data_IF_465761143642
#
_entry.id   IF_465761143642
#
_cell.length_a   1.000
_cell.length_b   1.000
_cell.length_c   1.000
_cell.angle_alpha   90.00
_cell.angle_beta   90.00
_cell.angle_gamma   90.00
#
_symmetry.space_group_name_H-M   'P 1'
#
loop_
_entity.id
_entity.type
_entity.pdbx_description
1 polymer ?
#
# COMPACT_ATOMS: atom_id res chain seq x y z
N UNK A 1 4.37 6.51 -47.56
CA UNK A 1 3.30 6.08 -46.73
C UNK A 1 2.40 7.31 -46.64
N UNK A 2 1.34 6.88 -46.67
CA UNK A 2 -0.09 8.20 -46.45
C UNK A 2 0.08 8.83 -45.10
N UNK A 3 -0.53 9.52 -45.48
CA UNK A 3 -1.12 10.35 -44.26
C UNK A 3 -2.06 9.45 -43.37
N UNK A 4 -2.78 8.90 -44.06
CA UNK A 4 -3.81 8.42 -43.06
C UNK A 4 -3.31 7.04 -42.53
N UNK A 5 -2.04 6.33 -43.01
CA UNK A 5 -1.33 5.25 -42.56
C UNK A 5 -0.75 5.59 -41.17
N UNK A 6 -0.25 7.25 -41.11
CA UNK A 6 0.56 7.69 -40.34
C UNK A 6 -0.21 8.04 -38.81
N UNK A 7 -1.55 8.72 -39.15
CA UNK A 7 -2.73 9.13 -38.27
C UNK A 7 -3.24 7.93 -37.86
N UNK A 8 -3.99 6.59 -38.40
CA UNK A 8 -4.10 5.43 -37.38
C UNK A 8 -2.68 5.13 -36.52
N UNK A 9 -1.64 5.05 -37.36
CA UNK A 9 -0.37 4.42 -36.06
C UNK A 9 -0.22 5.61 -34.93
N UNK A 10 -0.47 6.87 -35.00
CA UNK A 10 -0.53 7.63 -33.98
C UNK A 10 -1.87 7.35 -32.94
N UNK A 11 -2.97 7.72 -33.83
CA UNK A 11 -3.91 7.11 -32.52
C UNK A 11 -3.91 5.56 -31.83
N UNK A 12 -3.52 4.88 -32.15
CA UNK A 12 -3.23 3.76 -31.58
C UNK A 12 -2.35 3.69 -30.85
N UNK A 13 -1.44 4.49 -30.64
CA UNK A 13 -0.24 4.76 -29.90
C UNK A 13 -0.60 5.78 -28.34
N UNK A 14 -1.22 6.58 -28.66
CA UNK A 14 -2.46 7.31 -27.63
C UNK A 14 -3.54 6.94 -26.72
N UNK A 15 -4.45 5.48 -27.47
CA UNK A 15 -5.72 4.57 -27.02
C UNK A 15 -4.54 3.81 -25.88
N UNK A 16 -3.44 3.69 -25.75
CA UNK A 16 -2.37 2.67 -24.52
C UNK A 16 -2.28 3.08 -23.44
N UNK A 17 -2.58 4.65 -22.99
CA UNK A 17 -1.87 5.06 -22.24
C UNK A 17 -2.61 5.86 -21.24
N UNK A 18 -4.41 5.28 -21.65
CA UNK A 18 -5.80 5.77 -20.41
C UNK A 18 -5.93 5.03 -19.60
N UNK A 19 -4.94 3.61 -19.58
CA UNK A 19 -5.66 2.59 -18.72
C UNK A 19 -4.97 2.62 -17.17
N UNK A 20 -4.11 3.96 -16.64
CA UNK A 20 -3.62 4.49 -15.21
C UNK A 20 -4.57 5.63 -14.74
N UNK A 21 -6.44 5.50 -14.57
CA UNK A 21 -7.26 6.56 -13.77
C UNK A 21 -7.40 6.30 -12.79
N UNK A 22 -6.98 6.63 -11.69
CA UNK A 22 -7.33 6.29 -10.23
C UNK A 22 -8.49 6.86 -9.50
N UNK A 23 -9.13 8.13 -10.92
CA UNK A 23 -10.56 8.26 -10.27
C UNK A 23 -11.45 7.57 -11.26
N UNK A 24 -11.57 6.47 -11.60
CA UNK A 24 -12.15 5.15 -12.80
C UNK A 24 -13.41 5.28 -12.15
N UNK A 25 -13.90 5.33 -10.65
CA UNK A 25 -14.97 5.04 -9.92
C UNK A 25 -15.55 5.52 -9.58
N UNK A 26 -15.44 7.27 -9.75
CA UNK A 26 -16.78 8.28 -9.76
C UNK A 26 -17.06 8.39 -8.17
N UNK A 27 -16.59 7.91 -7.29
CA UNK A 27 -17.08 7.63 -5.69
C UNK A 27 -17.15 9.52 -5.34
N UNK A 28 -17.31 10.70 -5.36
CA UNK A 28 -17.08 11.49 -4.96
C UNK A 28 -18.04 11.37 -3.22
N UNK A 29 -17.50 11.78 -1.88
CA UNK A 29 -18.14 11.77 -1.29
C UNK A 29 -19.25 10.71 -0.78
N UNK A 30 -18.99 9.90 0.57
CA UNK A 30 -19.67 9.60 1.79
C UNK A 30 -20.03 7.97 1.86
N UNK A 31 -18.91 7.19 2.29
CA UNK A 31 -18.53 6.02 2.43
C UNK A 31 -18.83 5.55 4.18
N UNK A 32 -19.83 5.10 4.32
CA UNK A 32 -20.49 4.84 6.11
C UNK A 32 -19.10 3.89 6.33
N UNK A 33 -18.46 4.39 6.95
CA UNK A 33 -17.22 3.97 7.74
C UNK A 33 -17.32 4.30 9.28
N UNK A 34 -17.88 3.29 10.18
CA UNK A 34 -17.76 3.68 12.04
C UNK A 34 -16.69 4.70 11.96
N UNK A 35 -16.47 5.45 13.16
CA UNK A 35 -15.78 5.94 13.37
C UNK A 35 -14.59 5.17 14.10
N UNK A 36 -13.24 5.73 13.15
CA UNK A 36 -11.90 4.64 13.49
C UNK A 36 -11.53 3.78 12.18
N UNK A 37 -12.14 3.73 11.36
CA UNK A 37 -11.39 2.71 10.11
C UNK A 37 -11.01 4.04 9.16
N UNK A 38 -9.49 3.95 8.72
CA UNK A 38 -9.15 4.57 7.55
C UNK A 38 -9.97 4.49 6.36
N UNK A 39 -9.89 4.98 5.92
CA UNK A 39 -11.26 4.70 4.80
C UNK A 39 -10.29 4.72 3.01
N UNK A 40 -10.31 3.49 2.03
CA UNK A 40 -9.71 3.22 1.09
C UNK A 40 -9.35 5.09 0.44
N UNK A 41 -10.44 5.66 0.66
CA UNK A 41 -10.14 7.43 0.15
C UNK A 41 -9.73 8.33 1.16
N UNK A 42 -9.06 7.74 1.88
CA UNK A 42 -7.99 8.40 2.44
C UNK A 42 -6.85 8.65 2.67
N UNK A 43 -6.50 7.16 2.14
CA UNK A 43 -4.79 6.50 1.79
C UNK A 43 -4.15 7.68 0.76
N UNK A 44 -5.04 8.15 0.39
CA UNK A 44 -4.25 9.03 -1.04
C UNK A 44 -4.00 8.10 -2.52
N UNK A 45 -3.17 8.22 -3.22
CA UNK A 45 -2.69 8.10 -4.49
C UNK A 45 -1.52 6.75 -4.44
N UNK A 46 -1.61 5.76 -4.73
CA UNK A 46 -0.42 4.70 -4.74
C UNK A 46 0.51 4.79 -5.34
N UNK A 47 0.60 5.65 -6.14
CA UNK A 47 1.70 6.43 -7.41
C UNK A 47 2.02 7.77 -6.65
N UNK A 48 1.51 8.23 -5.44
CA UNK A 48 2.33 9.22 -4.82
C UNK A 48 2.90 8.94 -3.90
N UNK A 49 4.28 9.17 -4.24
CA UNK A 49 5.04 8.74 -2.88
C UNK A 49 5.15 8.59 -1.56
N UNK A 50 4.07 10.36 -1.69
CA UNK A 50 4.14 10.96 0.33
C UNK A 50 2.46 10.55 0.64
N UNK A 51 2.17 9.26 0.11
CA UNK A 51 0.85 8.89 -0.08
C UNK A 51 0.93 7.61 1.17
N UNK A 52 0.02 7.52 2.15
CA UNK A 52 -0.04 6.31 3.16
C UNK A 52 -0.30 5.16 1.77
N UNK A 53 -1.12 5.08 1.05
CA UNK A 53 -1.52 4.12 0.19
C UNK A 53 -0.07 3.72 -0.83
N UNK A 54 0.87 4.86 -0.97
CA UNK A 54 2.02 4.16 -1.47
C UNK A 54 3.16 3.64 -0.70
N UNK A 55 3.58 4.10 0.80
CA UNK A 55 3.52 3.26 1.67
C UNK A 55 2.90 2.03 1.97
N UNK A 56 1.80 1.11 1.75
CA UNK A 56 1.22 0.12 2.00
C UNK A 56 1.59 -0.70 0.38
N UNK A 57 1.34 -0.17 -0.49
CA UNK A 57 1.25 -1.28 -1.57
C UNK A 57 3.08 -0.81 -2.09
N UNK A 58 3.61 -0.17 -2.07
CA UNK A 58 4.84 -0.58 -2.58
C UNK A 58 6.06 -0.53 -1.52
N UNK A 59 5.77 -0.05 -0.18
CA UNK A 59 7.29 -0.67 0.81
C UNK A 59 6.32 -1.93 1.05
N UNK A 60 5.07 -1.88 1.22
CA UNK A 60 4.39 -3.09 1.96
C UNK A 60 4.46 -2.02 3.71
N UNK A 61 3.23 -2.54 4.41
CA UNK A 61 2.89 -2.26 5.19
C UNK A 61 2.64 -3.07 6.87
N UNK A 62 3.33 -4.19 5.94
CA UNK A 62 3.27 -5.42 6.73
C UNK A 62 5.07 -6.14 7.27
N UNK A 63 5.30 -6.52 8.31
CA UNK A 63 6.47 -7.33 8.63
C UNK A 63 6.47 -8.99 8.96
N UNK A 64 6.64 -9.58 7.74
CA UNK A 64 5.90 -11.30 8.38
C UNK A 64 7.17 -11.91 9.02
N UNK A 65 7.00 -12.76 10.06
CA UNK A 65 7.77 -13.38 10.83
C UNK A 65 7.52 -14.72 10.63
N UNK A 66 8.81 -15.90 10.95
CA UNK A 66 8.73 -17.49 10.94
C UNK A 66 7.52 -17.81 11.68
N UNK A 67 6.87 -19.28 11.26
CA UNK A 67 6.06 -19.84 12.37
C UNK A 67 7.02 -19.85 13.92
N UNK A 68 6.11 -19.37 14.99
CA UNK A 68 6.80 -20.06 16.12
C UNK A 68 7.78 -18.74 16.36
N UNK A 69 8.38 -17.49 16.00
CA UNK A 69 9.59 -16.80 15.70
C UNK A 69 9.08 -15.33 16.12
N UNK A 70 9.58 -14.71 17.19
CA UNK A 70 9.71 -13.15 16.83
C UNK A 70 11.45 -12.57 16.19
N UNK A 71 12.05 -13.11 15.87
CA UNK A 71 12.91 -13.11 14.99
C UNK A 71 12.92 -12.54 13.68
N UNK A 72 13.22 -11.61 13.27
CA UNK A 72 13.15 -10.52 11.89
C UNK A 72 13.94 -11.45 10.93
N UNK A 73 14.19 -12.17 9.92
CA UNK A 73 14.65 -12.84 8.81
C UNK A 73 15.16 -11.32 7.92
N UNK A 74 15.97 -12.10 7.00
CA UNK A 74 16.95 -10.57 6.70
C UNK A 74 15.87 -9.36 5.44
N UNK A 75 15.17 -10.25 4.81
CA UNK A 75 14.04 -9.84 4.71
C UNK A 75 13.38 -9.12 5.24
N UNK A 76 12.56 -9.29 6.22
CA UNK A 76 11.52 -8.46 6.99
C UNK A 76 12.38 -7.64 7.38
N UNK A 77 13.64 -7.48 8.33
CA UNK A 77 14.86 -6.55 8.16
C UNK A 77 14.79 -5.46 6.93
N UNK A 78 14.82 -5.95 5.98
CA UNK A 78 14.96 -5.01 4.68
C UNK A 78 13.96 -3.99 4.34
N UNK A 79 12.26 -5.11 4.53
CA UNK A 79 11.13 -4.17 4.86
C UNK A 79 11.07 -2.67 5.40
N UNK A 80 11.49 -3.66 7.08
CA UNK A 80 11.57 -2.71 8.29
C UNK A 80 12.35 -1.39 7.86
N UNK A 81 13.19 -1.81 7.86
CA UNK A 81 14.43 -0.39 6.97
C UNK A 81 13.64 0.35 5.78
N UNK A 82 13.14 -0.15 4.97
CA UNK A 82 12.47 1.00 4.07
C UNK A 82 11.65 1.94 4.62
N UNK A 83 10.74 1.16 5.12
CA UNK A 83 9.50 2.11 6.12
C UNK A 83 9.98 3.10 7.23
N UNK A 84 10.68 2.62 8.07
CA UNK A 84 11.59 3.15 8.94
C UNK A 84 12.16 4.59 8.20
N UNK A 85 12.87 4.37 6.75
CA UNK A 85 13.36 5.04 5.93
C UNK A 85 12.32 6.62 5.31
N UNK A 86 11.16 6.09 5.15
CA UNK A 86 9.98 6.67 4.22
C UNK A 86 9.40 6.86 5.61
N UNK A 87 9.02 6.96 6.65
CA UNK A 87 8.76 7.81 7.77
C UNK A 87 9.26 8.88 8.20
N UNK A 88 10.28 8.36 8.78
CA UNK A 88 11.67 9.76 8.31
C UNK A 88 11.59 10.49 8.04
N UNK A 89 11.24 10.72 6.14
CA UNK A 89 11.19 11.46 5.53
C UNK A 89 9.94 12.25 5.92
N UNK A 90 8.73 11.34 6.02
CA UNK A 90 7.51 11.94 6.75
C UNK A 90 6.93 12.47 7.88
N UNK A 91 7.43 12.91 8.69
CA UNK A 91 7.21 13.03 9.71
C UNK A 91 5.83 13.53 10.48
N UNK A 92 5.38 13.94 9.37
CA UNK A 92 3.76 14.45 9.45
C UNK A 92 2.70 13.66 9.71
N UNK A 93 3.27 12.49 9.40
CA UNK A 93 2.73 10.90 9.59
C UNK A 93 2.99 10.50 11.12
N UNK A 94 1.76 9.67 11.69
CA UNK A 94 2.24 8.49 13.14
C UNK A 94 1.57 7.40 12.86
N UNK A 95 2.31 6.70 13.39
CA UNK A 95 2.35 5.13 13.19
C UNK A 95 1.97 3.96 14.27
N UNK A 96 1.26 3.12 14.12
CA UNK A 96 0.35 2.08 15.32
C UNK A 96 1.52 0.95 14.75
N UNK A 97 1.87 0.08 15.73
CA UNK A 97 2.62 -0.61 15.71
C UNK A 97 1.71 -1.67 16.34
N UNK A 98 1.44 -2.79 15.69
CA UNK A 98 0.78 -3.95 16.38
C UNK A 98 1.33 -4.89 15.88
N UNK A 99 1.11 -6.12 16.65
CA UNK A 99 1.55 -7.58 16.53
C UNK A 99 0.02 -8.53 16.38
N UNK A 100 0.37 -9.58 15.50
CA UNK A 100 -0.45 -10.42 15.21
C UNK A 100 0.04 -11.62 15.75
N UNK A 101 -0.28 -12.72 15.83
CA UNK A 101 0.19 -13.81 15.84
C UNK A 101 -1.03 -15.04 15.26
N UNK A 102 -0.88 -16.28 14.49
CA UNK A 102 -2.16 -16.76 13.75
C UNK A 102 -2.95 -17.29 14.37
N UNK A 103 -4.57 -17.96 14.53
CA UNK A 103 -4.97 -19.12 15.38
C UNK A 103 -4.62 -20.20 15.70
N UNK A 104 -3.40 -20.14 15.83
CA UNK A 104 -2.57 -21.70 16.34
C UNK A 104 -1.99 -21.54 17.37
N UNK A 105 -2.84 -22.30 18.61
CA UNK A 105 -1.89 -21.71 19.75
C UNK A 105 -2.88 -21.35 20.82
N UNK A 106 -2.45 -21.21 21.72
CA UNK A 106 -3.51 -20.67 23.03
C UNK A 106 -3.41 -19.44 22.78
N UNK A 107 -4.41 -18.35 23.17
CA UNK A 107 -4.52 -17.03 23.06
C UNK A 107 -3.28 -16.21 23.65
N UNK A 108 -3.54 -16.50 24.57
CA UNK A 108 -2.47 -16.12 26.16
C UNK A 108 -0.88 -16.37 25.63
N UNK A 109 -0.39 -17.14 24.80
CA UNK A 109 0.39 -17.41 23.76
C UNK A 109 0.65 -16.52 22.66
N UNK A 110 -0.45 -16.54 21.95
CA UNK A 110 -0.47 -15.64 20.99
C UNK A 110 -0.25 -14.18 21.17
N UNK A 111 -0.78 -13.56 22.21
CA UNK A 111 -0.75 -12.58 22.95
C UNK A 111 0.56 -12.15 23.17
N UNK A 112 0.82 -13.13 23.64
CA UNK A 112 2.70 -12.68 24.49
C UNK A 112 3.98 -12.57 22.93
N UNK A 113 2.88 -13.66 21.68
CA UNK A 113 4.39 -13.13 20.55
C UNK A 113 3.95 -12.29 19.72
N UNK A 114 2.40 -11.52 20.03
CA UNK A 114 2.16 -10.50 18.90
C UNK A 114 2.88 -9.58 19.33
#
# INVERSE_FOLDING_TARGET
MNTFTKLLLLAGALALSACNNPDRYGAGAGGAGGAGGITQGGLGDPNDPNSPAYFAQTIGDRVLFAVDQSTLTPEAQQILSAQAVWLNQHAGYTAIIEGHADEVGTREYNLALG
#
